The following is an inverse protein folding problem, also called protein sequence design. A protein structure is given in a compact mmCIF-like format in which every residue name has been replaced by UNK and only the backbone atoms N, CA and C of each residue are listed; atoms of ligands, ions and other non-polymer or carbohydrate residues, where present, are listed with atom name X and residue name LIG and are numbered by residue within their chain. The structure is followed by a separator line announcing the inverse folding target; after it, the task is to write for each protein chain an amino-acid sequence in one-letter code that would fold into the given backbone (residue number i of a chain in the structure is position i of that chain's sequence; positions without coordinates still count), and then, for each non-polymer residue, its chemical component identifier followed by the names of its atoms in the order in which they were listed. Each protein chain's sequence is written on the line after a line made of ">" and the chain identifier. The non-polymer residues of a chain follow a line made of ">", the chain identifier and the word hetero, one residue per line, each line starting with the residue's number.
data_IF_475785300574
#
_entry.id   IF_475785300574
#
_cell.length_a   1.000
_cell.length_b   1.000
_cell.length_c   1.000
_cell.angle_alpha   90.00
_cell.angle_beta   90.00
_cell.angle_gamma   90.00
#
_symmetry.space_group_name_H-M   'P 1'
#
loop_
_entity.id
_entity.type
_entity.pdbx_description
1 polymer ?
#
# COMPACT_ATOMS: atom_id res chain seq x y z
N UNK A 1 43.59 -23.30 39.96
CA UNK A 1 44.82 -23.66 40.55
C UNK A 1 44.68 -25.14 40.00
N UNK A 2 45.78 -25.47 39.12
CA UNK A 2 46.83 -25.18 38.53
C UNK A 2 46.82 -26.62 37.14
N UNK A 3 47.14 -25.72 35.79
CA UNK A 3 48.32 -26.12 35.29
C UNK A 3 48.45 -25.92 33.37
N UNK A 4 49.03 -25.23 32.75
CA UNK A 4 49.09 -24.72 31.99
C UNK A 4 50.67 -25.77 31.06
N UNK A 5 50.11 -27.03 30.34
CA UNK A 5 51.41 -27.86 29.51
C UNK A 5 50.86 -27.42 27.84
N UNK A 6 51.55 -26.30 27.69
CA UNK A 6 52.49 -26.45 26.31
C UNK A 6 52.09 -27.70 25.27
N UNK A 7 51.79 -27.61 24.15
CA UNK A 7 51.96 -28.09 22.72
C UNK A 7 52.46 -27.33 21.82
N UNK A 8 53.48 -27.00 21.64
CA UNK A 8 54.39 -26.43 20.22
C UNK A 8 54.60 -27.22 19.43
N UNK A 9 53.52 -27.13 18.02
CA UNK A 9 53.72 -27.69 16.84
C UNK A 9 53.98 -26.67 15.66
N UNK A 10 55.43 -26.88 15.27
CA UNK A 10 55.30 -25.96 13.64
C UNK A 10 55.62 -24.41 13.64
N UNK A 11 56.57 -24.15 13.93
CA UNK A 11 57.05 -22.73 12.91
C UNK A 11 57.68 -23.25 11.99
N UNK A 12 57.32 -22.94 10.71
CA UNK A 12 58.36 -22.52 9.61
C UNK A 12 57.96 -22.58 8.51
N UNK A 13 58.25 -21.21 7.39
CA UNK A 13 58.11 -21.39 6.15
C UNK A 13 57.10 -21.52 5.06
N UNK A 14 56.26 -20.42 5.10
CA UNK A 14 55.83 -19.86 3.98
C UNK A 14 55.91 -18.19 3.29
N UNK A 15 56.93 -17.38 3.22
CA UNK A 15 56.41 -16.07 2.22
C UNK A 15 55.46 -15.44 2.27
N UNK A 16 55.89 -13.97 2.82
CA UNK A 16 55.78 -13.03 2.60
C UNK A 16 55.02 -12.25 1.16
N UNK A 17 54.01 -12.42 0.24
CA UNK A 17 53.35 -11.79 -0.44
C UNK A 17 53.02 -10.53 -0.16
N UNK A 18 53.87 -9.23 -0.06
CA UNK A 18 53.29 -7.95 0.04
C UNK A 18 51.87 -7.73 -0.81
N UNK A 19 51.20 -7.68 0.35
CA UNK A 19 49.27 -6.78 0.22
C UNK A 19 49.81 -5.30 0.78
N UNK A 20 50.26 -4.52 -0.17
CA UNK A 20 49.78 -3.20 -0.53
C UNK A 20 48.69 -3.63 -1.12
N UNK A 21 47.83 -2.82 -0.87
CA UNK A 21 46.23 -2.49 -1.61
C UNK A 21 46.60 -1.79 -2.66
N UNK A 22 46.48 -2.63 -4.22
CA UNK A 22 46.67 -1.50 -5.33
C UNK A 22 45.45 -0.40 -4.93
N UNK A 23 45.66 0.24 -5.48
CA UNK A 23 44.27 1.80 -5.22
C UNK A 23 43.93 1.74 -6.30
N UNK A 24 43.45 1.05 -7.53
CA UNK A 24 43.17 1.41 -8.81
C UNK A 24 42.43 0.53 -9.26
N UNK A 25 41.29 -0.20 -8.00
CA UNK A 25 40.47 -0.68 -8.65
C UNK A 25 39.39 0.43 -9.26
N UNK A 26 39.28 0.58 -10.27
CA UNK A 26 38.45 1.26 -11.15
C UNK A 26 36.64 0.76 -10.91
N UNK A 27 36.09 0.83 -10.07
CA UNK A 27 34.75 0.83 -10.07
C UNK A 27 33.74 0.35 -11.39
N UNK A 28 33.72 -0.79 -11.97
CA UNK A 28 33.34 -1.25 -13.31
C UNK A 28 31.78 -0.85 -12.91
N UNK A 29 31.29 -0.72 -12.16
CA UNK A 29 29.37 -0.96 -11.77
C UNK A 29 28.95 0.39 -11.85
N UNK A 30 29.62 1.46 -12.67
CA UNK A 30 29.29 2.78 -12.49
C UNK A 30 28.79 3.49 -14.04
N UNK A 31 28.79 2.62 -15.21
CA UNK A 31 28.47 2.78 -16.68
C UNK A 31 27.04 2.17 -16.80
N UNK A 32 26.71 1.51 -16.02
CA UNK A 32 25.00 0.85 -16.81
C UNK A 32 24.24 2.03 -16.44
N UNK A 33 24.21 3.10 -17.47
CA UNK A 33 23.54 4.04 -17.60
C UNK A 33 22.28 3.32 -17.89
N UNK A 34 21.42 3.63 -16.66
CA UNK A 34 19.78 2.78 -17.13
C UNK A 34 19.00 3.54 -18.67
N UNK A 35 20.07 3.02 -19.35
CA UNK A 35 19.23 3.51 -20.72
C UNK A 35 17.89 3.18 -20.92
N UNK A 36 17.52 2.08 -20.75
CA UNK A 36 16.01 1.19 -20.30
C UNK A 36 15.27 2.42 -19.99
N UNK A 37 15.58 2.68 -18.70
CA UNK A 37 15.18 3.88 -17.61
C UNK A 37 14.54 5.12 -17.93
N UNK A 38 15.78 5.33 -18.90
CA UNK A 38 15.96 6.52 -19.38
C UNK A 38 15.35 6.67 -20.69
N UNK A 39 15.05 5.55 -21.81
CA UNK A 39 14.18 5.31 -23.10
C UNK A 39 12.62 5.57 -22.51
N UNK A 40 12.48 4.78 -21.37
CA UNK A 40 10.62 4.55 -20.89
C UNK A 40 10.38 6.26 -20.10
N UNK A 41 11.82 6.55 -19.99
CA UNK A 41 11.48 8.23 -19.51
C UNK A 41 11.43 9.25 -20.57
N UNK A 42 12.18 9.25 -21.64
CA UNK A 42 11.79 9.91 -22.85
C UNK A 42 10.31 9.40 -23.65
N UNK A 43 10.11 8.40 -23.50
CA UNK A 43 8.87 7.61 -24.04
C UNK A 43 7.76 8.61 -23.40
N UNK A 44 7.66 8.26 -22.16
CA UNK A 44 6.11 8.82 -21.55
C UNK A 44 6.23 10.71 -21.79
N UNK A 45 7.46 11.27 -21.54
CA UNK A 45 7.77 12.88 -21.86
C UNK A 45 7.52 13.16 -23.30
N UNK A 46 7.72 12.14 -24.40
CA UNK A 46 7.25 12.43 -25.34
C UNK A 46 5.81 12.15 -25.94
N UNK A 47 4.87 10.79 -25.08
CA UNK A 47 3.76 10.55 -25.15
C UNK A 47 2.96 11.96 -24.27
N UNK A 48 3.21 12.63 -23.22
CA UNK A 48 3.12 13.49 -22.88
C UNK A 48 3.17 15.19 -23.11
N UNK A 49 3.72 15.04 -24.38
CA UNK A 49 3.92 16.39 -25.16
C UNK A 49 2.98 16.21 -26.31
N UNK A 50 2.97 15.39 -27.06
CA UNK A 50 1.63 14.87 -28.12
C UNK A 50 0.80 15.02 -27.59
N UNK A 51 0.35 15.08 -26.63
CA UNK A 51 -1.65 15.22 -25.64
C UNK A 51 -2.18 14.20 -26.07
N UNK A 52 -1.59 13.05 -25.94
CA UNK A 52 -2.06 11.82 -25.83
C UNK A 52 -2.23 11.40 -24.38
N UNK A 53 -3.51 11.46 -23.91
CA UNK A 53 -4.06 10.89 -22.68
C UNK A 53 -3.40 9.55 -22.47
N UNK A 54 -2.51 9.56 -21.37
CA UNK A 54 -1.81 8.42 -21.16
C UNK A 54 -2.98 7.68 -20.38
N UNK A 55 -3.09 6.46 -20.87
CA UNK A 55 -4.41 5.41 -20.27
C UNK A 55 -3.14 4.90 -19.58
N UNK A 56 -3.55 5.57 -18.40
CA UNK A 56 -3.02 4.70 -17.11
C UNK A 56 -4.16 3.33 -17.21
N UNK A 57 -3.26 2.60 -17.52
CA UNK A 57 -3.88 1.15 -17.07
C UNK A 57 -4.35 1.11 -15.59
N UNK A 58 -4.76 2.24 -15.22
CA UNK A 58 -4.89 1.93 -13.59
C UNK A 58 -5.75 0.56 -13.34
N UNK A 59 -5.45 -0.35 -12.64
CA UNK A 59 -5.62 -1.23 -12.06
C UNK A 59 -6.90 -1.16 -10.61
N UNK A 60 -8.24 -0.35 -11.44
CA UNK A 60 -9.17 -0.06 -10.85
C UNK A 60 -9.68 -1.25 -10.82
N UNK A 61 -9.85 -1.86 -9.40
CA UNK A 61 -10.59 -2.50 -8.94
C UNK A 61 -12.22 -1.72 -9.44
N UNK A 62 -13.08 -2.94 -10.24
CA UNK A 62 -14.30 -2.82 -10.74
C UNK A 62 -15.08 -1.35 -9.83
N UNK A 63 -15.35 -0.30 -9.91
CA UNK A 63 -16.32 0.59 -9.07
C UNK A 63 -17.12 -0.61 -8.37
N UNK A 64 -18.11 -1.18 -8.95
CA UNK A 64 -19.24 -1.44 -8.59
C UNK A 64 -18.63 -2.88 -7.31
N UNK A 65 -17.26 -3.56 -7.06
CA UNK A 65 -16.77 -4.05 -6.96
C UNK A 65 -16.70 -3.08 -5.05
N UNK A 66 -15.83 -2.24 -5.36
CA UNK A 66 -15.66 -1.48 -4.20
C UNK A 66 -16.43 -1.07 -3.55
N UNK A 67 -17.79 -0.75 -4.35
CA UNK A 67 -19.34 -0.37 -3.80
C UNK A 67 -20.07 -1.08 -3.54
N UNK A 68 -20.29 -2.66 -3.65
CA UNK A 68 -20.69 -3.67 -3.24
C UNK A 68 -19.49 -3.76 -1.78
N UNK A 69 -18.50 -3.89 -1.72
CA UNK A 69 -17.38 -3.73 -0.51
C UNK A 69 -18.22 -2.53 0.26
N UNK A 70 -18.12 -1.33 -0.03
CA UNK A 70 -18.33 -0.35 1.01
C UNK A 70 -19.92 -0.62 1.43
N UNK A 71 -21.21 -0.98 0.68
CA UNK A 71 -22.38 -1.65 1.16
C UNK A 71 -22.15 -2.74 2.13
N UNK A 72 -21.60 -3.63 2.27
CA UNK A 72 -21.04 -4.77 3.04
C UNK A 72 -20.73 -4.18 4.41
N UNK A 73 -19.57 -3.32 4.15
CA UNK A 73 -19.19 -2.65 5.35
C UNK A 73 -20.33 -1.92 6.09
N UNK A 74 -20.93 -0.95 5.50
CA UNK A 74 -22.13 -0.31 6.47
C UNK A 74 -22.75 -1.53 6.67
N UNK A 75 -23.91 -2.32 5.84
CA UNK A 75 -24.13 -3.25 6.89
C UNK A 75 -23.91 -3.94 7.62
N UNK A 76 -22.33 -4.32 7.97
CA UNK A 76 -21.38 -4.92 8.81
C UNK A 76 -21.84 -3.76 10.35
N UNK A 77 -21.04 -2.65 10.23
CA UNK A 77 -21.62 -1.36 10.89
C UNK A 77 -22.81 -1.27 11.39
N UNK A 78 -23.79 -1.60 11.00
CA UNK A 78 -25.22 -1.90 11.38
C UNK A 78 -25.17 -2.70 11.84
N UNK A 79 -25.48 -4.01 11.76
CA UNK A 79 -25.65 -4.98 12.57
C UNK A 79 -24.87 -4.86 13.46
N UNK A 80 -24.25 -4.78 13.70
CA UNK A 80 -22.65 -4.23 14.75
C UNK A 80 -23.39 -3.57 16.03
N UNK A 81 -23.72 -2.04 15.59
CA UNK A 81 -24.39 -1.24 16.50
C UNK A 81 -26.06 -1.45 17.00
N UNK A 82 -26.38 -2.57 16.11
CA UNK A 82 -27.84 -3.27 16.63
C UNK A 82 -27.41 -4.33 17.59
N UNK A 83 -26.41 -4.93 17.38
CA UNK A 83 -26.07 -5.79 18.75
C UNK A 83 -25.45 -5.66 20.21
N UNK A 84 -24.56 -4.31 19.90
CA UNK A 84 -24.19 -3.17 20.82
C UNK A 84 -25.39 -2.71 21.73
N UNK A 85 -26.64 -2.23 20.48
CA UNK A 85 -27.59 -1.47 21.25
C UNK A 85 -28.66 -2.58 21.91
N UNK A 86 -28.88 -3.88 21.56
CA UNK A 86 -29.54 -4.90 22.26
C UNK A 86 -28.65 -5.30 23.65
N UNK A 87 -27.70 -5.92 23.79
CA UNK A 87 -26.89 -5.68 24.76
C UNK A 87 -26.51 -4.85 26.08
N UNK A 88 -26.47 -3.31 25.31
CA UNK A 88 -27.01 -2.28 26.39
C UNK A 88 -28.74 -2.27 27.01
N UNK A 89 -29.37 -2.67 26.01
CA UNK A 89 -30.77 -2.89 26.34
C UNK A 89 -31.22 -4.28 27.44
N UNK A 90 -30.16 -5.14 27.27
CA UNK A 90 -30.25 -6.19 27.73
C UNK A 90 -29.30 -5.80 30.06
N UNK A 91 -28.42 -5.09 29.51
CA UNK A 91 -27.81 -4.04 30.74
C UNK A 91 -27.01 -5.17 30.86
N UNK A 92 -25.75 -5.31 29.95
CA UNK A 92 -24.98 -6.27 29.97
C UNK A 92 -23.74 -4.84 30.27
N UNK A 93 -22.70 -5.26 31.11
CA UNK A 93 -21.98 -4.51 32.08
C UNK A 93 -20.49 -4.12 31.06
N UNK A 94 -20.65 -4.41 30.25
CA UNK A 94 -19.80 -4.88 29.32
C UNK A 94 -19.79 -3.62 28.33
N UNK A 95 -21.11 -3.38 27.97
CA UNK A 95 -21.57 -2.32 26.96
C UNK A 95 -22.21 -0.93 27.26
N UNK A 96 -21.28 -0.04 27.37
CA UNK A 96 -21.68 1.80 27.54
C UNK A 96 -22.61 2.11 26.08
N UNK A 97 -23.40 3.15 26.94
CA UNK A 97 -24.23 3.77 26.03
C UNK A 97 -23.19 4.57 25.45
N UNK A 98 -22.27 4.97 25.59
CA UNK A 98 -21.05 6.15 24.70
C UNK A 98 -20.76 4.86 23.35
N UNK A 99 -20.54 3.51 23.44
CA UNK A 99 -20.41 2.60 22.59
C UNK A 99 -21.59 2.11 21.71
N UNK A 100 -22.54 2.38 21.93
CA UNK A 100 -23.31 2.55 21.32
C UNK A 100 -23.78 3.50 20.16
N UNK A 101 -23.82 4.90 20.87
CA UNK A 101 -23.94 5.86 20.08
C UNK A 101 -22.79 5.77 19.22
N UNK A 102 -21.63 5.61 19.42
CA UNK A 102 -20.72 5.50 18.40
C UNK A 102 -20.39 5.19 17.38
N UNK A 103 -20.74 3.65 17.67
CA UNK A 103 -21.64 2.36 16.22
C UNK A 103 -22.68 3.15 15.58
N UNK A 104 -23.41 3.97 16.15
CA UNK A 104 -24.92 4.52 15.34
C UNK A 104 -24.18 5.24 14.98
N UNK A 105 -23.71 6.15 14.91
CA UNK A 105 -23.05 7.59 14.58
C UNK A 105 -22.52 7.18 13.34
N UNK A 106 -21.00 6.03 13.08
CA UNK A 106 -20.14 5.59 12.27
C UNK A 106 -21.25 4.86 11.06
N UNK A 107 -22.21 4.56 11.74
CA UNK A 107 -23.34 3.42 10.61
C UNK A 107 -23.90 4.81 9.87
N UNK A 108 -24.32 5.98 10.27
CA UNK A 108 -24.80 6.82 10.20
C UNK A 108 -23.85 7.40 8.48
N UNK A 109 -22.85 8.06 9.41
CA UNK A 109 -21.68 8.26 8.51
C UNK A 109 -21.39 7.98 7.52
N UNK A 110 -21.18 6.53 7.19
CA UNK A 110 -20.86 5.83 5.99
C UNK A 110 -22.23 5.69 5.48
N UNK A 111 -23.16 5.27 5.74
CA UNK A 111 -24.40 5.32 4.90
C UNK A 111 -24.57 6.71 4.07
N UNK A 112 -24.47 7.86 4.68
CA UNK A 112 -24.12 9.26 4.03
C UNK A 112 -23.33 8.96 2.75
N UNK A 113 -21.68 8.59 3.35
CA UNK A 113 -21.27 8.59 2.35
C UNK A 113 -21.14 7.78 1.41
N UNK A 114 -22.42 6.67 1.17
CA UNK A 114 -21.97 5.63 0.73
C UNK A 114 -22.95 6.07 -0.82
N UNK A 115 -24.46 7.11 -0.14
CA UNK A 115 -25.12 7.61 -0.88
C UNK A 115 -24.81 8.69 -1.73
N UNK A 116 -23.34 9.24 -1.35
CA UNK A 116 -23.22 10.72 -1.95
C UNK A 116 -22.07 9.94 -3.26
N UNK A 117 -21.72 9.02 -3.27
CA UNK A 117 -20.92 7.93 -3.99
C UNK A 117 -21.76 7.67 -5.25
N UNK A 118 -22.70 7.01 -4.56
CA UNK A 118 -23.95 6.32 -5.48
C UNK A 118 -24.63 7.64 -6.73
N UNK A 119 -24.37 8.69 -5.88
CA UNK A 119 -25.21 9.68 -6.92
C UNK A 119 -24.41 10.04 -7.54
N UNK A 120 -22.77 10.98 -7.41
CA UNK A 120 -21.84 10.96 -8.29
C UNK A 120 -21.69 9.61 -9.35
N UNK A 121 -21.56 8.33 -8.72
CA UNK A 121 -21.56 7.86 -10.16
C UNK A 121 -23.25 7.75 -11.60
N UNK A 122 -24.24 8.03 -10.67
CA UNK A 122 -25.47 8.32 -11.45
C UNK A 122 -25.31 9.73 -12.59
N UNK A 123 -24.58 10.59 -11.93
CA UNK A 123 -24.34 11.93 -12.43
C UNK A 123 -22.83 11.43 -13.57
N UNK A 124 -22.28 11.05 -12.99
CA UNK A 124 -21.17 11.34 -14.16
C UNK A 124 -21.61 10.35 -15.21
N UNK A 125 -22.88 9.15 -15.32
CA UNK A 125 -23.42 8.11 -16.15
C UNK A 125 -24.31 9.05 -17.07
N UNK A 126 -24.93 10.16 -16.43
CA UNK A 126 -25.85 10.81 -16.89
C UNK A 126 -25.31 11.60 -17.68
N UNK A 127 -23.91 12.30 -17.27
CA UNK A 127 -23.52 13.29 -18.07
C UNK A 127 -22.39 12.89 -19.22
N UNK A 128 -22.02 11.54 -19.15
CA UNK A 128 -21.81 10.75 -20.10
C UNK A 128 -22.92 10.97 -21.34
N UNK A 129 -24.22 10.51 -21.01
CA UNK A 129 -25.47 10.18 -22.08
C UNK A 129 -25.56 11.64 -22.39
N UNK A 130 -25.28 12.37 -22.04
CA UNK A 130 -25.59 14.10 -22.36
C UNK A 130 -25.07 14.98 -23.19
N UNK A 131 -23.43 14.44 -23.30
CA UNK A 131 -22.99 14.67 -24.32
C UNK A 131 -23.03 15.08 -25.32
N UNK A 132 -22.80 16.05 -26.07
CA UNK A 132 -23.14 15.65 -27.77
C UNK A 132 -21.63 14.99 -28.16
N UNK A 133 -22.51 14.23 -29.14
CA UNK A 133 -21.36 13.67 -30.35
C UNK A 133 -20.67 14.57 -31.34
#
# INVERSE_FOLDING_TARGET
>A
MVSYERLLYGARSAEKKDKTPNKYEVNKDMSDINTVNLLNQIKTMSAKAEGSVIETEANQSPFGTVFQQALNQVNELNQSADALKARFEMGDPNVSLGEVMIAAQKTNLGLEATVRVRNKVVQAYQEIMNMPV
#
